data_IF_228848385307
#
_entry.id   IF_228848385307
#
_cell.length_a   1.000
_cell.length_b   1.000
_cell.length_c   1.000
_cell.angle_alpha   90.00
_cell.angle_beta   90.00
_cell.angle_gamma   90.00
#
_symmetry.space_group_name_H-M   'P 1'
#
loop_
_entity.id
_entity.type
_entity.pdbx_description
1 polymer ?
#
# COMPACT_ATOMS: atom_id res chain seq x y z
N UNK A 1 -27.75 -22.15 18.19
CA UNK A 1 -27.47 -21.13 17.39
C UNK A 1 -26.58 -21.17 16.80
N UNK A 2 -26.32 -21.10 15.73
CA UNK A 2 -25.51 -20.81 14.57
C UNK A 2 -25.00 -19.81 14.53
N UNK A 3 -23.43 -19.39 15.14
CA UNK A 3 -22.84 -18.14 14.97
C UNK A 3 -22.01 -18.60 13.47
N UNK A 4 -22.80 -17.57 12.57
CA UNK A 4 -22.28 -17.77 10.86
C UNK A 4 -20.79 -17.16 11.08
N UNK A 5 -19.87 -17.72 10.93
CA UNK A 5 -18.40 -16.86 11.13
C UNK A 5 -18.37 -15.93 9.91
N UNK A 6 -17.83 -15.17 10.03
CA UNK A 6 -17.20 -13.68 9.89
C UNK A 6 -17.39 -13.15 8.12
N UNK A 7 -17.85 -12.29 8.28
CA UNK A 7 -17.85 -11.38 6.78
C UNK A 7 -16.38 -11.91 6.58
N UNK A 8 -15.92 -12.94 5.40
CA UNK A 8 -14.56 -12.53 5.11
C UNK A 8 -14.92 -11.33 3.88
N UNK A 9 -14.45 -10.09 3.94
CA UNK A 9 -13.79 -9.63 3.51
C UNK A 9 -13.23 -10.11 2.24
N UNK A 10 -13.99 -9.81 1.01
CA UNK A 10 -13.16 -10.21 -0.26
C UNK A 10 -11.69 -9.61 -0.27
N UNK A 11 -10.65 -10.46 -0.52
CA UNK A 11 -9.40 -9.79 -0.56
C UNK A 11 -9.18 -8.98 -1.83
N UNK A 12 -8.75 -7.70 -1.30
CA UNK A 12 -8.95 -6.85 -2.12
C UNK A 12 -7.93 -6.71 -3.65
N UNK A 13 -8.62 -5.97 -4.92
CA UNK A 13 -8.04 -6.86 -6.62
C UNK A 13 -7.17 -5.41 -6.25
N UNK A 14 -6.15 -5.73 -7.09
CA UNK A 14 -4.87 -5.24 -7.72
C UNK A 14 -5.28 -4.03 -8.69
N UNK A 15 -6.52 -4.11 -9.44
CA UNK A 15 -6.70 -3.39 -10.35
C UNK A 15 -7.83 -2.54 -10.04
N UNK A 16 -8.80 -3.17 -8.98
CA UNK A 16 -9.19 -1.80 -8.11
C UNK A 16 -8.71 -0.95 -7.11
N UNK A 17 -7.18 -1.33 -6.66
CA UNK A 17 -6.56 0.05 -5.26
C UNK A 17 -5.70 0.52 -6.92
N UNK A 18 -5.26 -0.03 -7.87
CA UNK A 18 -4.80 0.73 -8.73
C UNK A 18 -6.01 1.99 -9.28
N UNK A 19 -7.25 1.45 -9.90
CA UNK A 19 -7.89 2.68 -9.82
C UNK A 19 -8.52 3.83 -8.97
N UNK A 20 -7.54 3.80 -7.99
CA UNK A 20 -8.01 4.75 -6.51
C UNK A 20 -6.82 5.62 -6.42
N UNK A 21 -5.56 4.91 -6.30
CA UNK A 21 -4.68 5.26 -6.38
C UNK A 21 -3.36 5.50 -7.46
N UNK A 22 -3.76 5.23 -8.44
CA UNK A 22 -2.58 5.34 -9.73
C UNK A 22 -2.49 3.92 -10.20
N UNK A 23 -1.25 4.29 -11.09
CA UNK A 23 -1.22 3.03 -11.87
C UNK A 23 0.45 2.61 -10.92
N UNK A 24 0.10 0.85 -11.21
CA UNK A 24 0.56 -0.09 -10.62
C UNK A 24 1.96 -0.93 -11.42
N UNK A 25 3.09 -0.92 -10.75
CA UNK A 25 4.51 -1.48 -11.49
C UNK A 25 4.76 -0.56 -12.59
N UNK A 26 4.78 0.71 -12.41
CA UNK A 26 5.65 1.58 -12.80
C UNK A 26 7.12 1.96 -12.96
N UNK A 27 7.59 2.15 -13.40
CA UNK A 27 9.02 2.51 -13.48
C UNK A 27 8.98 3.72 -12.40
N UNK A 28 10.23 3.63 -11.41
CA UNK A 28 10.53 4.77 -10.67
C UNK A 28 11.20 5.89 -11.66
N UNK A 29 10.60 7.23 -11.53
CA UNK A 29 11.08 8.51 -12.21
C UNK A 29 11.63 9.21 -10.88
N UNK A 30 10.18 9.75 -9.91
CA UNK A 30 10.61 10.45 -9.21
C UNK A 30 9.95 10.55 -7.60
N UNK A 31 9.59 8.99 -7.55
CA UNK A 31 9.32 8.58 -6.08
C UNK A 31 10.40 8.52 -4.70
N UNK A 32 9.39 8.77 -3.69
CA UNK A 32 10.06 8.75 -2.31
C UNK A 32 10.37 7.35 -2.44
N UNK A 33 11.74 6.84 -1.77
CA UNK A 33 12.48 5.39 -1.64
C UNK A 33 12.55 5.45 -0.43
N UNK A 34 12.11 6.64 0.56
CA UNK A 34 12.74 6.66 2.09
C UNK A 34 11.27 6.68 3.12
N UNK A 35 12.02 6.18 4.26
CA UNK A 35 10.90 6.42 5.54
C UNK A 35 11.73 7.07 6.12
N UNK A 36 10.62 8.80 6.86
CA UNK A 36 9.30 8.75 6.88
C UNK A 36 8.63 9.02 5.85
N UNK A 37 7.00 8.48 5.25
CA UNK A 37 6.49 8.63 4.35
C UNK A 37 4.73 8.24 4.78
N UNK A 38 4.17 9.61 3.83
CA UNK A 38 2.55 9.21 3.79
C UNK A 38 1.94 8.39 2.94
N UNK A 39 0.69 7.89 2.97
CA UNK A 39 0.27 7.42 2.55
C UNK A 39 -1.01 7.66 1.76
N UNK A 40 -2.25 7.20 1.85
CA UNK A 40 -3.46 7.73 1.60
C UNK A 40 -4.55 6.98 2.44
N UNK A 41 -5.88 7.56 2.98
CA UNK A 41 -6.62 6.86 3.57
C UNK A 41 -7.89 6.91 2.13
N UNK A 42 -8.15 5.79 1.85
CA UNK A 42 -9.59 5.62 0.63
C UNK A 42 -10.70 5.88 1.03
N UNK A 43 -11.32 7.29 0.44
CA UNK A 43 -12.53 8.11 1.13
C UNK A 43 -13.82 7.55 0.04
N UNK A 44 -13.31 6.55 -0.62
CA UNK A 44 -14.56 6.17 -1.40
C UNK A 44 -14.52 4.60 -1.98
N UNK A 45 -15.91 3.96 -2.85
CA UNK A 45 -16.03 3.09 -3.18
C UNK A 45 -16.06 2.09 -2.40
N UNK A 46 -15.24 0.48 -3.27
CA UNK A 46 -15.24 -0.66 -2.42
C UNK A 46 -14.26 -0.89 -1.27
N UNK A 47 -13.17 0.11 -1.86
CA UNK A 47 -12.29 -0.22 -0.56
C UNK A 47 -11.92 1.24 0.20
N UNK A 48 -13.15 1.77 0.48
CA UNK A 48 -13.45 3.35 1.63
C UNK A 48 -13.05 2.51 2.94
N UNK A 49 -12.67 3.39 3.53
CA UNK A 49 -11.84 3.11 4.84
C UNK A 49 -10.66 2.55 5.17
N UNK A 50 -9.80 2.55 3.96
CA UNK A 50 -8.58 1.36 3.88
C UNK A 50 -7.81 2.01 3.61
N UNK A 51 -6.47 2.22 3.84
CA UNK A 51 -5.45 2.60 3.52
C UNK A 51 -4.23 1.94 2.71
N UNK A 52 -3.45 3.06 1.86
CA UNK A 52 -2.89 2.67 1.07
C UNK A 52 -1.58 3.78 0.85
N UNK A 53 -0.40 3.08 0.34
CA UNK A 53 1.02 3.45 -0.34
C UNK A 53 1.19 3.05 -1.28
N UNK A 54 2.30 3.78 -1.67
CA UNK A 54 2.89 3.41 -3.03
C UNK A 54 4.42 2.87 -2.67
N UNK A 55 4.76 1.76 -2.90
CA UNK A 55 6.62 1.65 -2.60
C UNK A 55 7.12 1.78 -3.63
N UNK A 56 8.30 1.90 -3.90
CA UNK A 56 9.11 1.61 -4.33
C UNK A 56 9.88 0.26 -4.28
N UNK A 57 9.56 -1.28 -5.29
CA UNK A 57 10.41 -2.34 -4.89
C UNK A 57 11.14 -2.27 -5.51
N UNK A 58 12.35 -3.02 -4.38
CA UNK A 58 13.74 -4.14 -5.46
C UNK A 58 13.36 -5.45 -4.95
N UNK A 59 14.37 -6.26 -6.13
CA UNK A 59 15.00 -7.33 -5.55
C UNK A 59 16.00 -7.55 -4.60
N UNK A 60 16.17 -7.85 -3.92
CA UNK A 60 17.24 -7.98 -2.17
C UNK A 60 18.26 -8.90 -3.27
N UNK A 61 19.07 -8.73 -3.58
CA UNK A 61 20.22 -9.53 -4.23
C UNK A 61 21.12 -8.35 -5.23
N UNK A 62 22.78 -8.44 -5.35
CA UNK A 62 23.08 -7.36 -6.05
C UNK A 62 23.58 -7.15 -7.33
N UNK A 63 22.40 -8.16 -8.26
CA UNK A 63 22.82 -7.92 -9.97
C UNK A 63 21.35 -7.16 -10.55
N UNK A 64 20.44 -7.03 -9.79
CA UNK A 64 19.50 -6.30 -10.58
C UNK A 64 18.90 -4.76 -9.89
N UNK A 65 19.67 -4.28 -10.77
CA UNK A 65 18.79 -2.54 -10.42
C UNK A 65 18.14 -2.04 -11.05
N UNK A 66 16.87 -3.35 -11.22
CA UNK A 66 15.32 -2.94 -11.09
C UNK A 66 14.67 -2.19 -10.56
N UNK A 67 14.01 -1.85 -10.49
CA UNK A 67 13.39 -1.20 -9.75
C UNK A 67 11.52 -0.80 -10.18
N UNK A 68 10.77 -0.94 -9.38
CA UNK A 68 8.77 -0.46 -9.73
C UNK A 68 8.61 0.19 -8.68
N UNK A 69 7.36 0.98 -8.19
CA UNK A 69 6.62 1.45 -7.94
C UNK A 69 5.16 0.66 -7.49
N UNK A 70 5.26 -0.10 -6.81
CA UNK A 70 3.85 -0.90 -6.45
C UNK A 70 2.60 -0.17 -5.69
N UNK A 71 1.36 -0.91 -5.68
CA UNK A 71 0.83 0.06 -4.72
C UNK A 71 0.17 -1.28 -3.89
N UNK A 72 0.09 -0.50 -2.37
CA UNK A 72 -0.11 -1.18 -1.21
C UNK A 72 -1.36 -1.26 -0.35
N UNK A 73 -1.82 -1.87 0.19
CA UNK A 73 -3.10 -1.43 1.61
C UNK A 73 -2.29 -1.93 2.60
N UNK A 74 -2.47 -1.32 3.69
CA UNK A 74 -1.84 -1.55 5.10
C UNK A 74 -3.34 -2.78 5.74
N UNK A 75 -2.37 -3.86 5.80
CA UNK A 75 -3.19 -5.12 6.88
C UNK A 75 -2.55 -5.63 7.83
N UNK A 76 -2.23 -4.82 8.98
CA UNK A 76 -1.44 -4.98 10.22
C UNK A 76 -2.21 -6.45 10.76
N UNK A 77 -3.48 -6.63 10.53
CA UNK A 77 -4.06 -7.94 10.92
C UNK A 77 -4.06 -9.47 10.11
N UNK A 78 -2.81 -8.92 9.46
CA UNK A 78 -1.98 -10.15 8.82
C UNK A 78 -0.64 -9.94 9.51
N UNK A 79 0.05 -11.09 9.90
CA UNK A 79 1.32 -11.23 10.27
C UNK A 79 2.68 -11.12 8.85
N UNK A 80 1.53 -11.64 7.65
CA UNK A 80 2.91 -11.48 6.50
C UNK A 80 2.56 -9.86 5.50
N UNK A 81 3.56 -9.57 4.69
CA UNK A 81 3.51 -8.92 3.69
C UNK A 81 3.02 -9.75 2.06
N UNK A 82 2.01 -9.21 1.64
CA UNK A 82 2.06 -9.93 0.25
C UNK A 82 2.09 -9.27 -0.70
N UNK A 83 3.19 -9.60 -1.55
CA UNK A 83 3.26 -8.94 -3.14
C UNK A 83 2.84 -9.98 -4.26
N UNK A 84 1.92 -9.14 -4.97
CA UNK A 84 0.93 -9.86 -6.20
C UNK A 84 2.73 -10.16 -7.23
N UNK A 85 2.25 -11.28 -7.38
CA UNK A 85 2.93 -11.74 -9.04
C UNK A 85 3.51 -11.43 -9.79
N UNK A 86 2.54 -10.44 -10.51
CA UNK A 86 2.80 -9.66 -11.87
C UNK A 86 4.15 -8.70 -11.03
N UNK A 87 4.31 -8.14 -9.88
CA UNK A 87 4.96 -7.20 -9.41
C UNK A 87 6.53 -7.64 -9.66
N UNK A 88 6.10 -9.32 -8.79
CA UNK A 88 7.64 -9.97 -9.43
C UNK A 88 8.09 -10.17 -10.75
N UNK A 89 7.65 -10.85 -11.63
CA UNK A 89 7.16 -10.27 -13.11
C UNK A 89 7.99 -9.63 -13.52
N UNK A 90 7.33 -8.22 -13.11
CA UNK A 90 7.72 -6.56 -13.57
C UNK A 90 9.13 -6.52 -13.25
N UNK A 91 9.68 -6.63 -11.58
CA UNK A 91 10.80 -7.01 -11.44
C UNK A 91 11.99 -7.67 -11.68
N UNK A 92 11.30 -8.98 -12.78
CA UNK A 92 12.51 -9.60 -13.21
C UNK A 92 12.65 -10.91 -12.29
N UNK A 93 12.22 -10.85 -11.82
CA UNK A 93 12.36 -11.97 -10.70
C UNK A 93 12.17 -13.85 -11.62
N UNK A 94 13.18 -14.26 -11.52
CA UNK A 94 13.33 -15.58 -11.57
C UNK A 94 12.83 -16.95 -10.77
N UNK A 95 12.73 -16.36 -9.67
CA UNK A 95 12.23 -18.08 -8.27
C UNK A 95 10.94 -18.47 -8.85
N UNK A 96 10.59 -18.58 -7.25
CA UNK A 96 9.38 -19.86 -7.46
C UNK A 96 8.20 -18.46 -6.80
N UNK A 97 6.79 -18.18 -7.83
CA UNK A 97 6.08 -17.35 -8.15
C UNK A 97 4.57 -18.00 -7.82
N UNK A 98 4.60 -19.36 -7.34
CA UNK A 98 3.55 -20.02 -6.70
C UNK A 98 2.56 -19.28 -5.65
N UNK A 99 1.33 -19.15 -5.16
CA UNK A 99 1.19 -18.63 -4.03
C UNK A 99 1.39 -19.03 -2.99
N UNK A 100 1.72 -18.58 -1.77
CA UNK A 100 1.89 -18.84 -0.50
C UNK A 100 3.54 -19.25 -0.40
N UNK A 101 4.55 -18.76 -1.89
CA UNK A 101 6.21 -19.03 -1.44
C UNK A 101 6.18 -17.52 -1.16
N UNK A 102 7.57 -18.09 -0.25
CA UNK A 102 8.52 -16.85 0.30
C UNK A 102 9.16 -16.20 -0.38
N UNK A 103 9.46 -15.12 -1.01
CA UNK A 103 10.26 -14.19 -1.47
C UNK A 103 11.09 -12.84 -0.20
N UNK A 104 12.26 -12.59 -0.62
CA UNK A 104 12.70 -11.91 0.33
C UNK A 104 13.42 -10.08 -0.79
N UNK A 105 12.68 -9.60 -0.02
CA UNK A 105 12.84 -8.09 -1.26
C UNK A 105 12.64 -6.58 -0.24
N UNK A 106 13.61 -5.48 -1.47
CA UNK A 106 13.39 -4.46 -0.81
C UNK A 106 12.56 -3.63 -1.02
N UNK A 107 11.23 -3.04 0.31
CA UNK A 107 10.18 -2.41 0.17
C UNK A 107 10.49 -1.32 0.65
N UNK A 108 10.62 0.18 -0.54
CA UNK A 108 11.58 1.11 0.16
C UNK A 108 13.12 1.08 0.49
N UNK A 109 13.41 1.42 1.83
CA UNK A 109 14.91 0.75 1.87
C UNK A 109 15.25 -0.27 2.47
N UNK A 110 13.95 -0.33 3.41
CA UNK A 110 13.23 -2.11 4.09
C UNK A 110 13.39 -3.24 3.25
N UNK A 111 14.26 -4.06 4.16
CA UNK A 111 14.26 -5.67 4.12
C UNK A 111 13.05 -6.56 4.24
N UNK A 112 12.50 -7.00 3.37
CA UNK A 112 11.29 -7.47 3.88
C UNK A 112 11.09 -8.67 3.22
N UNK A 113 10.41 -10.03 4.29
CA UNK A 113 10.18 -10.99 3.72
C UNK A 113 8.71 -10.48 3.41
N UNK A 114 8.36 -11.27 2.21
CA UNK A 114 6.83 -11.10 1.33
C UNK A 114 6.43 -12.67 1.14
N UNK A 115 5.28 -12.69 1.16
CA UNK A 115 4.68 -14.01 0.46
C UNK A 115 3.82 -13.82 -0.45
N UNK A 116 4.20 -14.64 -1.76
CA UNK A 116 3.52 -14.41 -2.94
C UNK A 116 1.85 -14.42 -2.73
N UNK A 117 1.27 -13.65 -3.33
CA UNK A 117 0.06 -13.43 -2.90
C UNK A 117 -0.78 -14.23 -4.48
N UNK A 118 -2.09 -14.26 -4.60
CA UNK A 118 -2.79 -15.37 -5.30
C UNK A 118 -2.52 -13.87 -6.43
N UNK A 119 -2.88 -14.23 -8.04
CA UNK A 119 -2.83 -13.71 -9.13
C UNK A 119 -4.35 -12.53 -9.19
N UNK A 120 -3.95 -11.36 -9.15
CA UNK A 120 -5.24 -9.96 -9.30
C UNK A 120 -5.06 -9.68 -7.92
N UNK A 121 -4.61 -10.33 -6.67
CA UNK A 121 -4.68 -10.00 -5.16
C UNK A 121 -3.86 -8.79 -5.32
N UNK A 122 -4.22 -7.49 -4.57
CA UNK A 122 -3.78 -6.48 -4.19
C UNK A 122 -2.47 -6.65 -3.32
N UNK A 123 -1.46 -5.65 -3.41
CA UNK A 123 -0.31 -5.89 -2.45
C UNK A 123 -0.77 -5.62 -1.30
N UNK A 124 -0.46 -6.13 -0.18
CA UNK A 124 -0.67 -5.85 1.60
C UNK A 124 0.47 -5.75 2.48
N UNK A 125 0.59 -4.94 3.34
CA UNK A 125 1.49 -4.23 4.04
C UNK A 125 1.36 -5.43 5.38
N UNK A 126 1.71 -6.48 5.74
CA UNK A 126 1.23 -7.05 7.51
C UNK A 126 2.45 -6.74 8.14
N UNK A 127 2.33 -7.48 9.07
CA UNK A 127 3.52 -6.80 10.65
C UNK A 127 4.55 -7.33 10.44
N UNK A 128 4.81 -7.97 9.22
CA UNK A 128 6.38 -8.77 9.04
C UNK A 128 7.26 -7.45 8.49
N UNK A 129 6.78 -6.93 7.22
CA UNK A 129 7.50 -5.24 6.87
C UNK A 129 7.05 -4.09 8.27
N UNK A 130 6.18 -3.90 8.72
CA UNK A 130 6.39 -3.36 10.19
C UNK A 130 7.47 -3.84 10.94
N UNK A 131 7.43 -4.75 11.41
CA UNK A 131 8.08 -5.04 12.47
C UNK A 131 9.93 -5.35 11.99
N UNK A 132 10.11 -5.38 10.56
CA UNK A 132 11.25 -5.90 9.79
C UNK A 132 12.03 -4.00 10.11
N UNK A 133 11.24 -2.77 9.59
CA UNK A 133 11.62 -1.90 9.63
C UNK A 133 11.72 -0.78 11.13
N UNK A 134 11.16 -1.89 11.79
CA UNK A 134 10.84 -1.05 13.17
C UNK A 134 9.77 0.01 13.32
N UNK A 135 9.11 -0.35 12.45
CA UNK A 135 8.13 0.79 11.84
C UNK A 135 6.80 1.08 12.79
N UNK A 136 6.20 2.10 12.58
CA UNK A 136 5.00 2.67 13.73
C UNK A 136 4.07 3.43 12.58
N UNK A 137 3.11 3.08 12.16
CA UNK A 137 2.20 3.73 11.75
C UNK A 137 1.16 4.89 12.86
N UNK A 138 1.23 6.24 12.48
CA UNK A 138 0.39 7.15 13.04
C UNK A 138 -0.40 7.79 11.95
N UNK A 139 -1.71 8.46 13.01
CA UNK A 139 -2.76 9.19 12.36
C UNK A 139 -2.66 10.38 13.70
N UNK A 140 -2.73 11.23 13.36
CA UNK A 140 -2.55 12.79 13.45
C UNK A 140 -3.92 13.57 13.38
N UNK A 141 -4.91 14.04 13.51
CA UNK A 141 -6.08 14.61 13.70
C UNK A 141 -5.48 16.30 12.77
N UNK A 142 -4.00 16.62 12.78
CA UNK A 142 -3.67 17.38 11.81
C UNK A 142 -3.03 16.97 10.48
N UNK A 143 -2.97 15.81 10.20
CA UNK A 143 -2.51 15.22 9.03
C UNK A 143 -3.62 14.39 8.63
N UNK A 144 -3.74 14.86 7.22
CA UNK A 144 -5.00 14.29 5.93
C UNK A 144 -4.70 12.83 5.46
N UNK A 145 -3.48 12.29 5.77
CA UNK A 145 -3.00 10.86 5.57
C UNK A 145 -2.54 10.07 6.73
N UNK A 146 -2.16 8.91 6.79
CA UNK A 146 -1.59 7.99 7.15
C UNK A 146 -0.30 8.77 6.95
N UNK A 147 0.66 7.75 8.05
CA UNK A 147 2.32 8.11 7.84
C UNK A 147 2.96 7.26 8.31
N UNK A 148 3.74 6.50 7.83
CA UNK A 148 5.06 5.28 8.51
C UNK A 148 6.05 5.87 8.68
N UNK A 149 6.65 6.07 10.37
CA UNK A 149 7.85 6.07 10.64
C UNK A 149 8.64 4.41 11.05
N UNK A 150 9.90 4.93 11.28
CA UNK A 150 10.93 4.42 11.71
C UNK A 150 11.01 4.62 13.16
N UNK A 151 11.35 3.54 13.82
CA UNK A 151 11.45 3.73 15.48
C UNK A 151 12.76 4.47 15.55
N UNK A 152 13.94 5.21 14.58
CA UNK A 152 14.70 6.13 15.00
C UNK A 152 13.84 7.18 14.98
N UNK A 153 12.94 7.98 14.71
CA UNK A 153 12.17 8.92 14.89
C UNK A 153 11.85 9.38 15.67
N UNK A 154 11.64 8.91 16.84
CA UNK A 154 10.75 9.13 18.29
C UNK A 154 11.61 10.31 18.87
N UNK A 155 10.65 11.00 18.86
CA UNK A 155 10.55 12.46 19.34
C UNK A 155 10.29 13.78 18.72
N UNK A 156 10.36 13.74 17.48
CA UNK A 156 10.11 15.11 16.47
C UNK A 156 8.84 14.70 16.01
N UNK A 157 7.64 15.38 16.04
CA UNK A 157 6.75 15.46 15.13
C UNK A 157 7.10 15.76 13.88
N UNK A 158 7.80 15.15 12.54
CA UNK A 158 7.69 15.92 11.70
C UNK A 158 7.11 16.77 10.51
N UNK A 159 7.30 17.85 10.46
CA UNK A 159 6.47 19.02 10.06
C UNK A 159 6.81 18.77 8.45
N UNK A 160 5.41 18.37 7.56
CA UNK A 160 6.30 18.33 5.77
C UNK A 160 6.69 16.72 5.89
N UNK A 161 5.96 15.73 6.02
CA UNK A 161 6.33 14.50 5.79
C UNK A 161 5.99 13.96 4.34
N UNK A 162 6.96 13.66 3.30
CA UNK A 162 6.73 13.36 1.63
C UNK A 162 5.64 12.42 1.44
N UNK A 163 4.68 12.53 0.71
CA UNK A 163 3.48 11.72 0.08
C UNK A 163 4.21 11.02 -0.90
N UNK A 164 3.65 9.25 -0.12
CA UNK A 164 4.41 8.49 -1.66
C UNK A 164 3.15 8.49 -2.82
N UNK A 165 2.00 9.20 -2.32
CA UNK A 165 0.97 8.98 -3.67
C UNK A 165 0.71 10.72 -4.02
N UNK A 166 1.35 11.20 -5.11
CA UNK A 166 1.03 12.61 -5.44
C UNK A 166 -0.65 12.94 -5.43
N UNK A 167 -0.98 13.56 -5.07
CA UNK A 167 -2.37 14.39 -5.49
C UNK A 167 -2.51 14.63 -7.05
N UNK A 168 -1.63 14.32 -7.69
CA UNK A 168 -1.64 14.54 -9.16
C UNK A 168 -2.14 13.01 -9.74
N UNK A 169 -1.74 11.98 -8.99
CA UNK A 169 -1.47 10.47 -9.59
C UNK A 169 -3.02 9.81 -9.13
N UNK A 170 -3.60 10.37 -8.26
CA UNK A 170 -5.07 10.76 -7.75
C UNK A 170 -6.14 10.49 -8.82
N UNK A 171 -6.88 9.98 -8.84
CA UNK A 171 -7.86 10.39 -10.60
C UNK A 171 -8.40 11.95 -10.09
N UNK A 172 -7.74 12.75 -11.32
CA UNK A 172 -8.38 13.70 -11.04
C UNK A 172 -10.05 13.45 -11.22
N UNK A 173 -11.01 13.88 -10.22
CA UNK A 173 -12.12 14.32 -9.75
C UNK A 173 -13.06 15.13 -10.86
N UNK A 174 -13.48 14.81 -11.74
CA UNK A 174 -14.40 15.93 -12.56
C UNK A 174 -15.31 16.75 -11.46
N UNK A 175 -15.69 17.86 -11.72
CA UNK A 175 -16.61 18.70 -10.87
C UNK A 175 -17.69 17.51 -10.23
N UNK A 176 -18.31 16.62 -10.37
CA UNK A 176 -19.87 15.79 -10.73
C UNK A 176 -19.36 14.74 -9.79
N UNK A 177 -18.32 14.02 -9.75
CA UNK A 177 -17.75 13.30 -8.78
C UNK A 177 -17.99 13.72 -6.88
N UNK A 178 -17.74 14.98 -6.83
CA UNK A 178 -17.48 15.54 -6.02
C UNK A 178 -18.67 15.72 -5.55
N UNK A 179 -19.75 16.55 -6.20
CA UNK A 179 -21.18 16.97 -6.02
C UNK A 179 -21.67 15.70 -5.50
N UNK A 180 -21.64 14.46 -6.33
CA UNK A 180 -22.27 13.35 -5.72
C UNK A 180 -21.67 12.51 -4.52
N UNK A 181 -20.60 13.04 -4.15
CA UNK A 181 -20.21 12.69 -2.80
C UNK A 181 -20.70 13.51 -1.66
N UNK A 182 -20.76 14.69 -1.86
CA UNK A 182 -21.84 15.83 -1.11
C UNK A 182 -23.35 15.14 -1.08
N UNK A 183 -23.74 15.44 -1.86
CA UNK A 183 -25.33 14.85 -2.28
C UNK A 183 -25.55 13.70 -1.41
N UNK A 184 -24.87 12.59 -1.44
CA UNK A 184 -24.95 11.12 -0.95
C UNK A 184 -24.44 11.26 0.48
N UNK A 185 -24.04 12.30 1.45
CA UNK A 185 -24.15 12.30 2.51
C UNK A 185 -25.28 13.22 3.00
N UNK A 186 -26.13 13.07 2.69
CA UNK A 186 -27.41 13.61 2.81
C UNK A 186 -29.04 13.09 2.35
N UNK A 187 -29.00 11.76 2.66
CA UNK A 187 -30.20 11.02 3.18
C UNK A 187 -30.14 9.58 3.86
N UNK A 188 -30.34 10.07 5.45
CA UNK A 188 -30.97 9.09 6.23
C UNK A 188 -30.79 9.71 7.64
N UNK A 189 -32.37 10.01 7.91
CA UNK A 189 -33.07 9.30 8.15
C UNK A 189 -33.09 8.37 9.00
#
# INVERSE_FOLDING_TARGET
>A
MDLKPKCFLATPKRTELSRVVGADMMTPMNEISSIPCAGVRISHGHLSGLMAWRFVLRLDGSGSRRSIVTNFILDTGNKDTYIPPEALTALGYRGKMTPGAEVTLRVQSVKTKCIVARPDDAGRIGLSFMTAGALTYYFDAGLVAPVLYGACCFGERPSNVPRTIRAEDLPRRGLLAILRAWFGFGRGG
#
